data_IF_845903810016
#
_entry.id   IF_845903810016
#
_cell.length_a   1.000
_cell.length_b   1.000
_cell.length_c   1.000
_cell.angle_alpha   90.00
_cell.angle_beta   90.00
_cell.angle_gamma   90.00
#
_symmetry.space_group_name_H-M   'P 1'
#
loop_
_entity.id
_entity.type
_entity.pdbx_description
1 polymer ?
#
# COMPACT_ATOMS: atom_id res chain seq x y z
N UNK A 1 23.76 -1.07 -7.18
CA UNK A 1 23.16 -1.98 -5.95
C UNK A 1 22.36 -2.29 -5.71
N UNK A 2 22.28 -3.97 -5.15
CA UNK A 2 21.55 -4.85 -5.13
C UNK A 2 20.38 -4.12 -4.02
N UNK A 3 19.08 -3.69 -4.20
CA UNK A 3 18.07 -3.77 -3.87
C UNK A 3 17.76 -4.56 -2.03
N UNK A 4 17.91 -4.15 -1.34
CA UNK A 4 17.58 -5.02 -0.30
C UNK A 4 16.00 -5.52 -0.10
N UNK A 5 15.56 -7.25 -0.28
CA UNK A 5 14.60 -7.81 -0.44
C UNK A 5 13.33 -7.06 0.72
N UNK A 6 12.25 -7.23 -0.09
CA UNK A 6 11.14 -6.49 1.11
C UNK A 6 10.94 -7.78 2.20
N UNK A 7 10.62 -7.07 3.68
CA UNK A 7 10.23 -8.16 4.20
C UNK A 7 9.49 -8.49 3.99
N UNK A 8 9.43 -10.01 4.35
CA UNK A 8 7.97 -11.12 4.40
C UNK A 8 7.44 -10.60 6.00
N UNK A 9 5.79 -10.06 5.41
CA UNK A 9 4.41 -10.14 6.31
C UNK A 9 3.76 -11.58 6.07
N UNK A 10 3.70 -11.81 7.35
CA UNK A 10 2.88 -12.88 7.46
C UNK A 10 1.17 -12.74 7.20
N UNK A 11 0.68 -13.52 6.97
CA UNK A 11 -1.01 -12.81 5.98
C UNK A 11 -1.58 -13.10 7.25
N UNK A 12 -1.22 -13.89 8.57
CA UNK A 12 -2.32 -14.36 8.98
C UNK A 12 -2.06 -13.08 10.58
N UNK A 13 -0.89 -12.72 10.31
CA UNK A 13 -0.19 -12.02 11.74
C UNK A 13 -1.11 -10.56 11.15
N UNK A 14 -0.93 -10.22 9.58
CA UNK A 14 -1.69 -9.13 9.26
C UNK A 14 -3.15 -8.84 8.73
N UNK A 15 -3.38 -10.26 8.71
CA UNK A 15 -5.26 -10.27 9.12
C UNK A 15 -5.72 -9.88 10.23
N UNK A 16 -4.95 -10.47 11.91
CA UNK A 16 -5.06 -10.63 13.15
C UNK A 16 -4.95 -9.24 13.82
N UNK A 17 -4.13 -8.57 13.00
CA UNK A 17 -4.05 -6.93 12.90
C UNK A 17 -4.38 -6.39 12.56
N UNK A 18 -5.17 -6.36 11.18
CA UNK A 18 -6.02 -5.63 10.51
C UNK A 18 -7.44 -5.49 11.09
N UNK A 19 -8.25 -6.69 11.74
CA UNK A 19 -9.17 -7.01 12.66
C UNK A 19 -9.00 -6.07 13.69
N UNK A 20 -7.73 -5.88 14.45
CA UNK A 20 -7.49 -5.14 15.78
C UNK A 20 -7.44 -3.43 15.65
N UNK A 21 -7.04 -3.43 14.11
CA UNK A 21 -6.56 -1.62 13.88
C UNK A 21 -8.33 -1.16 13.78
N UNK A 22 -8.67 -0.50 14.66
CA UNK A 22 -9.80 0.26 14.72
C UNK A 22 -10.59 1.40 13.26
N UNK A 23 -10.09 1.18 12.24
CA UNK A 23 -10.46 1.94 11.19
C UNK A 23 -11.56 2.48 10.97
N UNK A 24 -11.69 3.79 10.62
CA UNK A 24 -12.88 4.29 9.87
C UNK A 24 -13.48 3.79 9.00
N UNK A 25 -14.90 3.56 8.63
CA UNK A 25 -15.54 3.64 7.61
C UNK A 25 -14.72 3.60 6.31
N UNK A 26 -14.45 5.01 5.97
CA UNK A 26 -13.44 5.14 4.88
C UNK A 26 -12.63 4.39 4.98
N UNK A 27 -11.62 4.21 6.38
CA UNK A 27 -10.48 3.76 6.15
C UNK A 27 -10.34 2.02 5.37
N UNK A 28 -11.55 1.37 6.39
CA UNK A 28 -11.99 0.18 6.53
C UNK A 28 -12.18 -0.49 4.49
N UNK A 29 -12.91 0.60 4.04
CA UNK A 29 -13.30 0.66 2.66
C UNK A 29 -12.33 0.92 1.43
N UNK A 30 -11.86 1.31 1.93
CA UNK A 30 -10.34 1.66 1.05
C UNK A 30 -9.42 0.04 0.89
N UNK A 31 -9.07 -0.22 2.23
CA UNK A 31 -8.65 -1.69 2.06
C UNK A 31 -9.12 -2.51 1.72
N UNK A 32 -10.87 -2.98 1.70
CA UNK A 32 -11.29 -4.03 1.29
C UNK A 32 -11.04 -3.66 -0.25
N UNK A 33 -11.47 -2.24 -0.66
CA UNK A 33 -11.22 -2.49 -2.41
C UNK A 33 -10.19 -2.30 -3.12
N UNK A 34 -8.85 -2.15 -2.30
CA UNK A 34 -7.66 -2.21 -2.90
C UNK A 34 -7.04 -4.07 -3.07
N UNK A 35 -7.39 -4.61 -2.07
CA UNK A 35 -7.56 -6.37 -2.08
C UNK A 35 -8.12 -6.43 -3.16
N UNK A 36 -9.62 -6.17 -3.91
CA UNK A 36 -9.89 -7.13 -4.97
C UNK A 36 -9.69 -6.11 -6.18
N UNK A 37 -9.07 -4.82 -6.59
CA UNK A 37 -8.73 -4.22 -7.93
C UNK A 37 -7.14 -4.80 -8.05
N UNK A 38 -6.28 -4.62 -7.29
CA UNK A 38 -4.46 -5.32 -7.30
C UNK A 38 -3.60 -3.82 -7.46
N UNK A 39 -4.50 -3.07 -8.51
CA UNK A 39 -3.48 -1.81 -8.79
C UNK A 39 -5.00 -0.44 -8.71
N UNK A 40 -4.03 0.75 -7.99
CA UNK A 40 -4.60 1.61 -7.89
C UNK A 40 -3.58 3.09 -7.86
N UNK A 41 -4.62 4.04 -8.02
CA UNK A 41 -3.77 5.56 -7.70
C UNK A 41 -4.92 6.32 -7.01
N UNK A 42 -4.53 7.26 -6.68
CA UNK A 42 -5.18 8.38 -5.63
C UNK A 42 -6.48 8.76 -6.35
N UNK A 43 -6.60 9.13 -8.09
CA UNK A 43 -7.67 9.45 -8.68
C UNK A 43 -8.74 8.04 -8.33
N UNK A 44 -8.22 6.92 -9.15
CA UNK A 44 -8.95 5.51 -8.89
C UNK A 44 -9.67 5.02 -7.91
N UNK A 45 -9.04 5.50 -7.08
CA UNK A 45 -9.38 5.25 -5.55
C UNK A 45 -10.48 6.28 -5.17
N UNK A 46 -10.17 7.40 -5.36
CA UNK A 46 -11.67 8.44 -5.25
C UNK A 46 -12.95 8.24 -5.88
N UNK A 47 -12.67 7.89 -7.07
CA UNK A 47 -13.71 7.90 -8.17
C UNK A 47 -14.37 6.81 -7.62
N UNK A 48 -13.40 5.50 -7.52
CA UNK A 48 -13.90 3.88 -7.07
C UNK A 48 -15.70 4.15 -5.99
N UNK A 49 -14.60 4.81 -5.08
CA UNK A 49 -15.30 5.13 -3.18
C UNK A 49 -15.80 6.06 -3.19
N UNK A 50 -16.30 7.19 -4.41
CA UNK A 50 -16.77 8.29 -4.34
C UNK A 50 -16.19 9.19 -2.57
N UNK A 51 -15.24 8.91 -2.98
CA UNK A 51 -14.72 10.09 -1.45
C UNK A 51 -14.26 11.17 -2.06
N UNK A 52 -14.44 12.21 -0.81
CA UNK A 52 -14.29 13.56 -0.85
C UNK A 52 -12.65 13.87 -0.97
N UNK A 53 -12.56 14.95 -1.54
CA UNK A 53 -11.19 15.57 -2.25
C UNK A 53 -10.39 16.03 -0.90
N UNK A 54 -10.89 16.19 0.03
CA UNK A 54 -9.80 16.41 1.47
C UNK A 54 -10.29 15.40 2.44
N UNK A 55 -9.34 14.77 2.99
CA UNK A 55 -7.97 14.50 2.71
C UNK A 55 -8.05 13.39 1.96
N UNK A 56 -6.41 13.77 0.68
CA UNK A 56 -6.53 12.43 -0.20
C UNK A 56 -6.88 10.87 0.29
N UNK A 57 -7.23 10.27 -0.95
CA UNK A 57 -7.37 8.59 -0.83
C UNK A 57 -6.12 8.22 -0.05
N UNK A 58 -5.05 8.23 -0.13
CA UNK A 58 -3.78 8.00 -0.33
C UNK A 58 -3.08 8.23 0.86
N UNK A 59 -3.14 9.11 1.80
CA UNK A 59 -3.37 9.94 2.77
C UNK A 59 -3.79 8.99 4.05
N UNK A 60 -5.33 8.94 3.79
CA UNK A 60 -6.46 7.79 4.44
C UNK A 60 -5.93 6.55 4.63
N UNK A 61 -5.09 6.05 3.37
CA UNK A 61 -4.73 4.53 2.99
C UNK A 61 -3.65 4.48 4.20
N UNK A 62 -2.16 5.73 4.39
CA UNK A 62 -1.10 5.68 4.93
C UNK A 62 -1.64 5.55 6.63
N UNK A 63 -2.81 6.07 7.09
CA UNK A 63 -3.11 6.20 8.75
C UNK A 63 -3.72 4.73 8.83
N UNK A 64 -4.61 4.28 7.78
CA UNK A 64 -4.92 2.93 7.78
C UNK A 64 -3.69 2.27 8.19
N UNK A 65 -2.27 1.97 7.08
CA UNK A 65 -1.72 1.55 7.38
C UNK A 65 -0.87 1.30 8.57
N UNK A 66 -0.47 3.00 9.07
CA UNK A 66 0.04 3.14 10.12
C UNK A 66 -0.93 2.28 11.81
N UNK A 67 -2.11 2.13 11.64
CA UNK A 67 -3.56 1.39 12.64
C UNK A 67 -2.62 0.36 12.97
N UNK A 68 -2.77 -0.20 11.56
CA UNK A 68 -2.41 -2.39 11.36
C UNK A 68 -1.16 -2.04 11.62
N UNK A 69 -0.20 -1.71 11.65
CA UNK A 69 1.34 -1.62 11.93
C UNK A 69 1.85 -1.40 13.05
N UNK A 70 0.42 -0.51 14.66
CA UNK A 70 0.58 -0.50 15.34
C UNK A 70 0.59 -2.12 16.40
N UNK A 71 -0.43 -2.96 15.25
CA UNK A 71 -0.31 -4.28 16.13
C UNK A 71 0.52 -5.16 15.77
N UNK A 72 1.57 -4.59 14.63
CA UNK A 72 2.67 -5.47 14.09
C UNK A 72 4.05 -4.80 14.42
N UNK A 73 4.11 -4.11 15.48
CA UNK A 73 5.32 -3.11 15.17
C UNK A 73 6.43 -2.86 14.91
N UNK A 74 7.10 -4.16 15.12
CA UNK A 74 8.76 -5.04 14.91
C UNK A 74 8.24 -5.23 13.13
N UNK A 75 7.51 -5.87 12.59
CA UNK A 75 7.12 -6.09 11.02
C UNK A 75 6.60 -4.60 10.33
N UNK A 76 6.21 -3.44 11.57
CA UNK A 76 6.15 -2.34 10.37
C UNK A 76 7.20 -2.05 10.43
N UNK A 77 8.43 -1.76 11.51
CA UNK A 77 9.38 -1.13 11.61
C UNK A 77 10.52 -1.05 10.39
N UNK A 78 10.39 -2.66 10.26
CA UNK A 78 11.13 -3.63 9.10
C UNK A 78 10.75 -2.55 7.82
N UNK A 79 9.73 -2.76 7.84
CA UNK A 79 9.21 -2.43 6.56
C UNK A 79 9.23 -1.40 6.43
N UNK A 80 9.02 0.01 6.91
CA UNK A 80 9.19 1.56 7.05
C UNK A 80 11.00 1.88 6.83
N UNK A 81 11.78 0.43 7.80
CA UNK A 81 13.05 0.82 7.18
C UNK A 81 13.59 0.73 5.51
N UNK A 82 12.81 -0.39 5.18
CA UNK A 82 13.01 -0.67 3.72
C UNK A 82 12.05 0.05 3.08
N UNK A 83 11.07 0.83 3.13
CA UNK A 83 10.64 1.70 2.33
C UNK A 83 11.64 3.17 2.20
N UNK A 84 11.92 3.46 3.34
CA UNK A 84 12.98 4.69 2.95
C UNK A 84 14.13 4.02 1.79
N UNK A 85 14.66 3.03 1.94
CA UNK A 85 15.71 2.72 0.99
C UNK A 85 15.32 2.75 -0.35
N UNK A 86 13.40 2.47 -0.77
CA UNK A 86 12.75 2.67 -1.67
C UNK A 86 12.75 3.93 -2.48
N UNK A 87 13.04 5.15 -1.20
CA UNK A 87 12.58 6.38 -1.83
C UNK A 87 14.03 6.99 -2.02
N UNK A 88 13.91 7.70 -3.34
CA UNK A 88 15.58 9.00 -3.48
C UNK A 88 15.43 10.11 -2.99
N UNK A 89 14.36 10.31 -1.84
CA UNK A 89 14.21 11.21 -0.82
C UNK A 89 14.45 10.73 0.44
N UNK A 90 14.88 9.28 1.15
CA UNK A 90 14.74 8.54 1.80
C UNK A 90 14.32 8.40 3.01
N UNK A 91 12.78 8.99 2.32
CA UNK A 91 11.42 9.21 3.19
C UNK A 91 10.59 7.72 3.09
N UNK A 92 9.87 7.35 4.09
CA UNK A 92 8.93 5.89 4.77
C UNK A 92 7.95 6.25 3.90
N UNK A 93 7.41 5.91 3.16
CA UNK A 93 5.99 5.89 2.76
C UNK A 93 5.17 4.92 3.36
N UNK A 94 4.10 5.35 4.84
CA UNK A 94 3.57 4.15 5.07
C UNK A 94 2.42 2.78 4.34
N UNK A 95 2.31 3.55 3.45
CA UNK A 95 1.68 2.51 2.34
C UNK A 95 2.00 1.15 2.28
N UNK A 96 3.41 1.34 2.01
CA UNK A 96 4.50 0.36 1.90
C UNK A 96 4.46 -1.25 2.62
N UNK A 97 3.29 -1.19 3.55
CA UNK A 97 3.26 -2.04 4.21
C UNK A 97 2.25 -3.02 3.48
N UNK A 98 1.33 -2.73 2.66
CA UNK A 98 0.29 -3.67 1.68
C UNK A 98 0.38 -2.95 0.16
N UNK A 99 1.19 -2.51 -0.17
CA UNK A 99 1.78 -2.36 -1.91
C UNK A 99 2.78 -1.42 -2.11
N UNK A 100 3.06 -1.36 -3.07
CA UNK A 100 3.76 -0.38 -3.70
C UNK A 100 4.13 0.21 -5.16
N UNK A 101 4.46 0.57 -5.38
CA UNK A 101 4.76 1.39 -6.43
C UNK A 101 4.93 0.29 -8.15
N UNK A 102 4.25 0.25 -9.18
CA UNK A 102 3.82 -0.41 -9.59
C UNK A 102 5.09 0.09 -11.07
N UNK A 103 5.64 -0.67 -11.96
CA UNK A 103 6.58 -0.85 -12.75
C UNK A 103 6.00 -1.21 -13.99
N UNK A 104 7.08 -1.14 -15.47
CA UNK A 104 6.49 -1.21 -16.34
C UNK A 104 7.75 -2.73 -16.56
N UNK A 105 7.12 -3.37 -17.96
CA UNK A 105 8.02 -4.58 -18.43
C UNK A 105 9.55 -4.56 -18.60
N UNK A 106 9.85 -3.04 -18.76
CA UNK A 106 10.89 -2.60 -18.67
C UNK A 106 11.69 -1.95 -17.49
N UNK A 107 11.23 -2.17 -15.93
CA UNK A 107 11.38 -2.07 -15.00
C UNK A 107 11.45 -0.75 -14.63
N UNK A 108 10.60 0.64 -15.18
CA UNK A 108 10.52 1.77 -15.06
C UNK A 108 9.34 1.60 -13.83
N UNK A 109 9.59 2.93 -12.84
CA UNK A 109 8.00 3.75 -12.47
C UNK A 109 7.10 3.92 -12.91
N UNK A 110 5.71 3.66 -12.55
CA UNK A 110 4.75 4.09 -13.10
C UNK A 110 4.67 5.57 -12.28
N UNK A 111 5.04 6.04 -12.54
CA UNK A 111 5.11 7.62 -11.96
C UNK A 111 5.02 8.86 -12.63
N UNK A 112 4.78 9.82 -12.30
CA UNK A 112 4.38 11.44 -13.17
C UNK A 112 6.13 11.49 -13.42
N UNK A 113 7.05 11.13 -12.34
CA UNK A 113 8.53 12.22 -12.72
C UNK A 113 9.28 11.68 -14.08
N UNK A 114 8.75 10.09 -14.15
CA UNK A 114 9.42 9.33 -15.04
C UNK A 114 8.62 9.31 -16.67
N UNK A 115 7.57 10.09 -16.81
CA UNK A 115 6.34 9.92 -17.79
C UNK A 115 5.87 8.79 -18.30
N UNK A 116 5.75 7.71 -17.32
CA UNK A 116 5.10 6.28 -17.57
C UNK A 116 3.35 6.59 -17.34
N UNK A 117 3.08 7.46 -16.31
CA UNK A 117 1.82 7.85 -15.73
C UNK A 117 1.46 8.91 -15.28
N UNK A 118 0.00 9.35 -15.59
CA UNK A 118 -0.52 10.45 -14.87
C UNK A 118 -0.41 10.97 -13.48
N UNK A 119 -0.68 9.48 -12.53
CA UNK A 119 -0.36 9.35 -11.18
C UNK A 119 0.25 8.52 -10.80
N UNK A 120 0.83 8.40 -9.53
CA UNK A 120 1.64 7.79 -8.95
C UNK A 120 0.59 6.40 -8.86
N UNK A 121 1.04 5.37 -9.09
CA UNK A 121 0.30 3.72 -9.58
C UNK A 121 1.09 2.88 -9.04
N UNK A 122 0.24 2.03 -8.13
CA UNK A 122 0.97 1.42 -7.06
C UNK A 122 0.28 -0.35 -7.28
N UNK A 123 0.53 -0.78 -6.71
CA UNK A 123 0.12 -2.51 -7.26
C UNK A 123 0.02 -3.17 -6.04
N UNK A 124 -0.93 -3.71 -5.33
CA UNK A 124 -0.91 -4.15 -3.80
C UNK A 124 0.18 -5.23 -3.61
N UNK A 125 0.55 -5.97 -2.64
CA UNK A 125 1.01 -6.59 -1.94
C UNK A 125 0.24 -8.09 -2.78
N UNK A 126 0.96 -8.96 -3.05
CA UNK A 126 -0.32 -10.29 -3.50
C UNK A 126 -0.25 -11.60 -1.94
N UNK A 127 0.78 -11.02 -1.55
CA UNK A 127 1.24 -12.48 -0.37
C UNK A 127 0.20 -11.70 0.51
N UNK A 128 0.01 -10.69 0.90
CA UNK A 128 -1.70 -10.59 1.80
C UNK A 128 -2.92 -10.32 1.53
N UNK A 129 -3.28 -10.68 -0.04
CA UNK A 129 -4.74 -10.83 -0.56
C UNK A 129 -4.88 -12.22 -1.46
N UNK A 130 -4.94 -13.43 -0.44
CA UNK A 130 -5.15 -14.22 -1.12
C UNK A 130 -6.48 -14.57 -2.22
N UNK A 131 -7.37 -13.51 -2.41
CA UNK A 131 -8.68 -13.47 -3.01
C UNK A 131 -8.06 -13.45 -4.60
N UNK A 132 -7.40 -13.82 -5.21
CA UNK A 132 -6.71 -14.07 -7.10
C UNK A 132 -6.22 -15.79 -6.54
N UNK A 133 -6.52 -16.36 -5.81
CA UNK A 133 -5.81 -17.95 -5.65
C UNK A 133 -6.65 -19.10 -5.99
N UNK A 134 -8.36 -18.08 -5.89
CA UNK A 134 -8.85 -19.92 -5.77
C UNK A 134 -10.07 -19.50 -6.76
N UNK A 135 -10.04 -20.35 -7.62
CA UNK A 135 -10.91 -20.76 -8.95
C UNK A 135 -10.52 -21.44 -9.54
#
# INVERSE_FOLDING_TARGET
MSVAPRPALDPERFETALLKAELSEDEAEIIDHIRYIGVFNELSLRQSLSLASKPPALYKLCKACTKIGAHIANDFSEMMSWSQTQSDDQIAWHGNLICSIAYTCDGRKLQPEDGTSLYHTFAVHRELFNGLESS
#
